data_IF_687214557645
#
_entry.id   IF_687214557645
#
_cell.length_a   1.000
_cell.length_b   1.000
_cell.length_c   1.000
_cell.angle_alpha   90.00
_cell.angle_beta   90.00
_cell.angle_gamma   90.00
#
_symmetry.space_group_name_H-M   'P 1'
#
loop_
_entity.id
_entity.type
_entity.pdbx_description
1 polymer ?
#
# COMPACT_ATOMS: atom_id res chain seq x y z
N UNK A 1 -2.41 -6.82 -4.39
CA UNK A 1 -3.52 -6.09 -4.33
C UNK A 1 -3.28 -5.48 -5.86
N UNK A 2 -3.91 -5.26 -6.47
CA UNK A 2 -4.36 -4.78 -7.73
C UNK A 2 -3.81 -3.82 -8.14
N UNK A 3 -2.85 -3.71 -8.90
CA UNK A 3 -1.65 -2.49 -9.11
C UNK A 3 -2.47 -1.28 -9.32
N UNK A 4 -3.50 -0.79 -9.99
CA UNK A 4 -3.94 0.73 -9.53
C UNK A 4 -4.75 0.90 -8.72
N UNK A 5 -4.73 -0.04 -7.86
CA UNK A 5 -5.28 0.37 -6.34
C UNK A 5 -4.07 0.69 -5.34
N UNK A 6 -2.96 0.10 -5.28
CA UNK A 6 -2.03 -0.49 -4.36
C UNK A 6 -1.47 0.91 -4.18
N UNK A 7 -0.78 2.13 -5.11
CA UNK A 7 -0.75 3.67 -4.76
C UNK A 7 -1.88 4.05 -3.67
N UNK A 8 -3.12 3.93 -4.02
CA UNK A 8 -3.87 4.13 -2.87
C UNK A 8 -3.93 3.29 -1.69
N UNK A 9 -3.63 2.51 -1.97
CA UNK A 9 -3.37 1.57 -0.47
C UNK A 9 -2.34 2.53 0.43
N UNK A 10 -0.48 2.61 -0.22
CA UNK A 10 0.11 3.51 0.12
C UNK A 10 -0.40 4.27 0.97
N UNK A 11 -0.75 5.22 0.25
CA UNK A 11 -1.38 6.68 0.26
C UNK A 11 -2.14 6.65 2.16
N UNK A 12 -3.17 5.30 1.81
CA UNK A 12 -3.86 5.33 3.14
C UNK A 12 -2.97 5.32 4.46
N UNK A 13 -1.83 3.98 4.16
CA UNK A 13 -1.24 3.85 5.37
C UNK A 13 -0.46 4.95 5.85
N UNK A 14 -0.10 5.34 5.06
CA UNK A 14 0.64 7.12 5.14
C UNK A 14 0.31 7.85 5.83
N UNK A 15 -0.78 7.84 5.39
CA UNK A 15 -1.70 8.95 5.83
C UNK A 15 -2.34 8.18 7.63
N UNK A 16 -2.42 7.02 7.55
CA UNK A 16 -2.73 6.70 9.06
C UNK A 16 -1.76 6.41 9.83
N UNK A 17 0.14 6.76 9.32
CA UNK A 17 1.02 6.82 10.34
C UNK A 17 1.44 8.28 10.72
N UNK A 18 0.83 9.18 10.12
CA UNK A 18 0.96 10.71 9.77
C UNK A 18 0.06 10.73 11.52
N UNK A 19 -1.28 10.39 11.38
CA UNK A 19 -2.19 10.42 12.64
C UNK A 19 -1.91 9.61 13.78
N UNK A 20 -1.09 8.60 13.92
CA UNK A 20 -0.36 7.98 15.11
C UNK A 20 0.95 8.81 15.96
N UNK A 21 1.87 9.34 14.80
CA UNK A 21 2.75 10.13 15.02
C UNK A 21 2.57 11.71 15.06
N UNK A 22 1.12 12.10 15.24
CA UNK A 22 0.50 13.55 15.44
C UNK A 22 1.26 14.14 16.68
N UNK A 23 1.25 13.51 18.18
CA UNK A 23 2.03 14.09 19.07
C UNK A 23 3.19 13.95 19.08
N UNK A 24 4.32 13.39 18.18
CA UNK A 24 5.63 13.98 17.96
C UNK A 24 5.75 14.75 16.89
N UNK A 25 4.88 15.16 15.92
CA UNK A 25 4.85 16.30 15.40
C UNK A 25 4.40 17.11 15.46
N UNK A 26 3.64 17.41 16.88
CA UNK A 26 2.68 18.86 17.20
C UNK A 26 3.99 19.12 18.25
N UNK A 27 5.20 18.64 18.76
CA UNK A 27 6.78 18.97 19.27
C UNK A 27 7.71 19.19 18.87
N UNK A 28 7.93 18.74 17.38
CA UNK A 28 9.13 18.79 16.85
C UNK A 28 9.45 19.64 15.43
N UNK A 29 9.95 20.29 15.35
CA UNK A 29 10.07 20.87 14.02
C UNK A 29 10.48 19.99 13.26
N UNK A 30 11.78 19.49 13.44
CA UNK A 30 13.15 18.81 12.48
C UNK A 30 12.87 17.28 12.81
N UNK A 31 12.12 16.67 13.66
CA UNK A 31 11.85 15.11 14.08
C UNK A 31 10.78 14.87 12.67
N UNK A 32 10.62 15.51 12.01
CA UNK A 32 9.61 15.24 10.92
C UNK A 32 10.43 14.68 9.73
N UNK A 33 12.06 14.90 9.65
CA UNK A 33 12.98 14.11 8.76
C UNK A 33 13.02 12.77 9.70
N UNK A 34 13.18 12.09 10.53
CA UNK A 34 13.47 11.05 11.29
C UNK A 34 12.36 10.13 10.92
N UNK A 35 10.70 10.44 11.08
CA UNK A 35 9.44 9.96 11.41
C UNK A 35 9.59 9.38 9.32
N UNK A 36 9.81 10.70 8.59
CA UNK A 36 9.71 10.38 7.48
C UNK A 36 10.78 9.81 7.04
N UNK A 37 12.00 9.34 7.45
CA UNK A 37 12.59 8.28 6.46
C UNK A 37 12.21 7.09 7.16
N UNK A 38 11.37 6.40 8.53
CA UNK A 38 11.24 5.48 8.90
C UNK A 38 9.96 4.90 8.06
N UNK A 39 9.17 5.82 7.40
CA UNK A 39 8.20 5.92 6.41
C UNK A 39 8.44 5.99 5.16
N UNK A 40 9.43 6.23 4.81
CA UNK A 40 9.55 5.85 3.70
C UNK A 40 11.12 4.55 3.83
N UNK A 41 11.42 4.36 4.77
CA UNK A 41 12.01 2.83 4.37
C UNK A 41 10.89 1.83 4.67
N UNK A 42 9.89 1.75 5.23
CA UNK A 42 8.77 0.94 4.92
C UNK A 42 7.96 1.12 3.95
N UNK A 43 7.62 2.14 3.22
CA UNK A 43 7.72 2.23 1.63
C UNK A 43 8.84 1.15 0.85
N UNK A 44 9.48 1.38 1.17
CA UNK A 44 10.56 0.92 0.19
C UNK A 44 10.70 -0.15 0.46
N UNK A 45 10.61 -0.79 1.38
CA UNK A 45 11.29 -2.12 2.24
C UNK A 45 10.06 -3.24 2.34
N UNK A 46 9.00 -2.91 2.53
CA UNK A 46 8.41 -3.54 3.45
C UNK A 46 7.16 -3.59 1.93
N UNK A 47 6.29 -2.48 1.56
CA UNK A 47 4.87 -2.30 0.87
C UNK A 47 5.72 -2.04 -0.62
N UNK A 48 6.37 -1.31 -0.96
CA UNK A 48 7.22 -1.90 -2.65
C UNK A 48 7.47 -2.95 -3.13
N UNK A 49 7.98 -4.27 -1.89
CA UNK A 49 8.42 -5.82 -2.50
C UNK A 49 7.09 -6.29 -2.57
N UNK A 50 6.38 -5.75 -1.58
CA UNK A 50 5.21 -6.72 -1.79
C UNK A 50 4.04 -6.42 -3.06
N UNK A 51 4.10 -5.16 -3.63
CA UNK A 51 3.75 -4.93 -5.21
C UNK A 51 4.42 -5.05 -5.84
N UNK A 52 5.62 -5.10 -6.20
CA UNK A 52 6.99 -5.88 -6.87
C UNK A 52 6.42 -7.05 -7.20
N UNK A 53 6.30 -8.01 -6.06
CA UNK A 53 6.55 -9.12 -6.20
C UNK A 53 4.83 -9.78 -6.76
N UNK A 54 3.95 -9.04 -6.44
CA UNK A 54 2.60 -9.55 -7.37
C UNK A 54 2.86 -8.99 -8.67
N UNK A 55 3.08 -8.37 -9.03
CA UNK A 55 3.81 -7.73 -10.71
C UNK A 55 4.50 -8.59 -11.35
N UNK A 56 5.64 -8.89 -10.67
CA UNK A 56 7.09 -9.77 -11.06
C UNK A 56 5.99 -10.95 -11.20
N UNK A 57 5.43 -11.88 -10.06
CA UNK A 57 4.73 -13.48 -10.14
C UNK A 57 3.62 -13.72 -10.51
N UNK A 58 2.44 -12.66 -10.60
CA UNK A 58 1.48 -12.35 -10.70
C UNK A 58 0.43 -11.18 -11.36
N UNK A 59 1.44 -10.62 -12.48
CA UNK A 59 0.87 -9.38 -13.85
C UNK A 59 -0.14 -9.62 -13.99
N UNK A 60 -0.86 -10.50 -14.91
CA UNK A 60 -2.10 -10.72 -15.45
C UNK A 60 -3.32 -10.77 -14.24
N UNK A 61 -3.04 -11.16 -13.00
CA UNK A 61 -4.10 -10.98 -11.74
C UNK A 61 -3.91 -9.77 -11.04
N UNK A 62 -2.44 -9.01 -10.83
CA UNK A 62 -2.19 -7.70 -10.69
C UNK A 62 -2.55 -6.74 -11.69
N UNK A 63 -2.89 -6.99 -12.97
CA UNK A 63 -3.32 -5.97 -13.80
C UNK A 63 -5.22 -6.54 -13.72
N UNK A 64 -6.11 -7.10 -12.99
CA UNK A 64 -7.44 -7.74 -12.74
C UNK A 64 -7.68 -8.14 -14.67
N UNK A 65 -6.73 -8.78 -15.20
CA UNK A 65 -7.27 -9.20 -16.63
C UNK A 65 -7.68 -8.22 -17.40
N UNK A 66 -7.47 -6.88 -17.12
CA UNK A 66 -7.75 -6.17 -18.26
C UNK A 66 -6.65 -6.06 -19.23
N UNK A 67 -5.69 -6.13 -18.89
CA UNK A 67 -4.47 -5.84 -19.86
C UNK A 67 -3.86 -7.16 -19.83
N UNK A 68 -3.65 -7.58 -20.91
CA UNK A 68 -2.42 -8.41 -21.28
C UNK A 68 -1.15 -7.72 -20.89
N UNK A 69 -0.65 -8.90 -19.75
CA UNK A 69 0.30 -8.21 -19.18
C UNK A 69 1.98 -8.44 -20.30
N UNK A 70 1.66 -9.66 -20.74
CA UNK A 70 2.84 -9.59 -21.92
C UNK A 70 3.25 -9.26 -23.18
N UNK A 71 2.29 -7.92 -22.93
CA UNK A 71 2.16 -6.64 -23.76
C UNK A 71 2.49 -5.35 -23.50
N UNK A 72 3.19 -5.65 -22.02
CA UNK A 72 3.21 -4.31 -21.80
C UNK A 72 5.07 -4.58 -21.23
N UNK A 73 5.65 -3.15 -21.37
CA UNK A 73 7.23 -3.11 -21.43
C UNK A 73 7.28 -3.10 -19.56
N UNK A 74 8.56 -3.31 -19.64
CA UNK A 74 8.80 -4.22 -17.86
C UNK A 74 9.12 -2.40 -17.08
N UNK A 75 9.17 -1.50 -18.30
CA UNK A 75 9.16 0.40 -17.43
C UNK A 75 7.80 0.76 -16.99
N UNK A 76 6.70 -0.34 -17.29
CA UNK A 76 5.38 -0.01 -16.51
C UNK A 76 5.27 -0.56 -15.12
N UNK A 77 6.21 -1.91 -15.33
CA UNK A 77 5.63 -2.46 -13.43
C UNK A 77 6.87 -1.82 -13.16
N UNK A 78 8.10 -1.22 -13.21
CA UNK A 78 8.70 -0.76 -12.10
C UNK A 78 8.37 0.72 -12.14
N UNK A 79 7.27 1.33 -13.09
CA UNK A 79 7.07 2.84 -12.77
C UNK A 79 6.00 2.61 -11.55
N UNK A 80 5.10 1.39 -11.63
CA UNK A 80 3.74 1.22 -10.71
C UNK A 80 4.75 0.87 -8.97
N UNK A 81 5.83 0.30 -8.96
CA UNK A 81 6.73 -0.05 -7.80
C UNK A 81 7.21 1.06 -7.29
N UNK A 82 7.95 2.06 -8.36
CA UNK A 82 8.17 2.97 -7.89
C UNK A 82 7.12 3.60 -7.15
N UNK A 83 5.56 3.59 -8.11
CA UNK A 83 4.53 4.92 -7.19
C UNK A 83 4.50 4.38 -6.30
N UNK A 84 4.09 3.26 -5.97
CA UNK A 84 3.81 2.10 -4.61
C UNK A 84 4.97 2.61 -3.38
N UNK A 85 6.29 2.55 -3.73
CA UNK A 85 7.05 3.27 -2.82
C UNK A 85 7.08 4.80 -2.44
N UNK A 86 6.74 5.64 -3.30
CA UNK A 86 6.93 6.48 -2.90
C UNK A 86 5.32 7.34 -2.39
N UNK A 87 4.29 6.65 -2.67
CA UNK A 87 2.82 6.64 -1.73
C UNK A 87 2.50 6.61 -0.48
N UNK A 88 3.43 5.98 -0.08
CA UNK A 88 3.53 5.74 1.66
C UNK A 88 4.00 7.20 2.31
N UNK A 89 5.42 7.40 1.95
CA UNK A 89 5.78 8.82 2.68
C UNK A 89 4.77 10.01 2.15
N UNK A 90 4.10 9.77 0.69
CA UNK A 90 3.23 10.75 0.04
C UNK A 90 2.26 11.46 0.97
N UNK A 91 1.69 10.50 1.37
CA UNK A 91 0.56 10.17 2.56
C UNK A 91 0.61 10.67 3.54
N UNK A 92 1.64 10.34 4.23
CA UNK A 92 2.26 10.81 5.06
C UNK A 92 2.54 12.41 5.27
N UNK A 93 3.34 12.49 4.31
CA UNK A 93 3.54 14.11 4.38
C UNK A 93 2.51 14.96 4.51
N UNK A 94 1.96 14.56 3.55
CA UNK A 94 0.51 15.34 2.87
C UNK A 94 -0.64 15.35 4.01
N UNK A 95 -0.81 14.37 4.93
CA UNK A 95 -1.71 14.46 6.39
C UNK A 95 -0.47 14.84 7.62
N UNK A 96 0.48 15.04 7.66
CA UNK A 96 1.34 15.30 8.57
C UNK A 96 1.21 16.83 9.24
N UNK A 97 0.95 17.88 8.03
CA UNK A 97 0.69 19.26 8.34
C UNK A 97 -1.03 19.04 9.28
N UNK A 98 -1.89 18.30 9.00
CA UNK A 98 -3.06 18.32 9.24
C UNK A 98 -3.24 17.39 10.58
N UNK A 99 -2.43 16.76 10.88
CA UNK A 99 -2.22 15.20 12.07
C UNK A 99 -1.66 16.58 12.81
N UNK A 100 -0.77 17.32 12.43
CA UNK A 100 -0.06 18.07 13.66
C UNK A 100 -1.25 19.36 14.36
N UNK A 101 -1.84 19.48 13.82
CA UNK A 101 -3.14 20.76 13.82
C UNK A 101 -4.14 20.04 14.59
N UNK A 102 -3.84 18.54 14.97
CA UNK A 102 -5.03 17.74 15.85
C UNK A 102 -6.50 18.21 14.84
N UNK A 103 -6.16 18.35 13.52
CA UNK A 103 -7.27 18.53 12.75
C UNK A 103 -8.09 16.71 12.39
N UNK A 104 -8.97 16.52 12.75
CA UNK A 104 -9.84 15.29 12.57
C UNK A 104 -10.47 15.62 11.08
N UNK A 105 -10.89 16.33 10.78
CA UNK A 105 -12.04 16.52 9.48
C UNK A 105 -11.12 16.48 8.12
N UNK A 106 -10.14 17.41 7.78
CA UNK A 106 -9.37 17.72 6.99
C UNK A 106 -8.69 15.94 6.71
N UNK A 107 -8.00 15.31 8.05
CA UNK A 107 -7.35 14.18 7.46
C UNK A 107 -8.35 12.93 6.89
N UNK A 108 -9.66 12.93 7.46
CA UNK A 108 -10.88 12.09 7.24
C UNK A 108 -11.18 12.72 5.70
N UNK A 109 -11.18 13.89 5.18
CA UNK A 109 -11.26 14.22 4.01
C UNK A 109 -10.16 13.72 3.16
N UNK A 110 -8.86 13.39 3.61
CA UNK A 110 -7.53 13.30 2.71
C UNK A 110 -8.08 11.86 2.35
N UNK A 111 -8.14 10.87 3.73
CA UNK A 111 -8.25 9.11 3.48
C UNK A 111 -9.65 8.99 2.30
N UNK A 112 -10.66 9.64 2.81
CA UNK A 112 -12.00 9.27 1.77
C UNK A 112 -11.89 9.42 0.73
N UNK A 113 -11.12 10.00 0.14
CA UNK A 113 -10.92 10.19 -1.48
C UNK A 113 -10.14 8.84 -1.89
N UNK A 114 -9.29 8.61 -1.67
CA UNK A 114 -7.67 7.41 -1.77
C UNK A 114 -8.64 6.48 -1.38
N UNK A 115 -9.45 6.08 0.03
CA UNK A 115 -10.04 5.20 0.26
C UNK A 115 -11.41 4.63 -0.75
N UNK A 116 -12.37 5.45 -1.09
CA UNK A 116 -13.04 5.31 -2.39
C UNK A 116 -12.79 4.97 -3.34
N UNK A 117 -11.73 5.69 -3.72
CA UNK A 117 -10.72 5.27 -5.14
C UNK A 117 -10.14 3.24 -4.83
N UNK A 118 -9.22 3.58 -3.67
CA UNK A 118 -8.79 1.95 -3.33
C UNK A 118 -9.99 1.09 -3.80
N UNK A 119 -10.74 1.17 -3.00
CA UNK A 119 -11.66 0.30 -2.93
C UNK A 119 -12.78 -0.22 -3.76
N UNK A 120 -12.84 1.13 -4.32
CA UNK A 120 -14.04 1.17 -6.05
C UNK A 120 -13.19 0.31 -6.76
N UNK A 121 -11.81 0.44 -7.33
CA UNK A 121 -10.68 -0.40 -8.40
C UNK A 121 -10.92 -1.54 -7.83
N UNK A 122 -10.78 -2.05 -6.44
CA UNK A 122 -10.72 -3.64 -5.88
C UNK A 122 -12.02 -3.93 -5.97
N UNK A 123 -13.61 -3.44 -5.48
CA UNK A 123 -14.83 -3.98 -5.96
C UNK A 123 -15.16 -3.88 -7.32
N UNK A 124 -14.31 -3.65 -8.05
CA UNK A 124 -14.71 -3.38 -9.36
C UNK A 124 -14.27 -4.72 -10.52
N UNK A 125 -12.91 -5.28 -10.25
CA UNK A 125 -12.21 -6.58 -10.22
C UNK A 125 -12.67 -7.62 -9.48
N UNK A 126 -12.85 -7.38 -8.10
CA UNK A 126 -13.09 -8.62 -7.52
C UNK A 126 -13.96 -10.09 -7.46
N UNK A 127 -14.40 -10.01 -8.82
CA UNK A 127 -15.34 -11.19 -9.17
C UNK A 127 -13.89 -12.21 -10.01
N UNK A 128 -13.08 -11.16 -10.61
CA UNK A 128 -12.38 -11.85 -11.27
C UNK A 128 -11.06 -12.25 -9.92
N UNK A 129 -10.65 -11.47 -8.58
CA UNK A 129 -9.77 -11.76 -8.36
C UNK A 129 -9.51 -12.89 -7.48
N UNK A 130 -11.04 -13.77 -7.92
CA UNK A 130 -10.94 -14.76 -7.37
C UNK A 130 -10.36 -16.06 -8.10
N UNK A 131 -9.38 -15.91 -9.63
CA UNK A 131 -9.24 -16.76 -9.69
C UNK A 131 -7.69 -16.34 -10.43
N UNK A 132 -6.60 -17.75 -10.00
CA UNK A 132 -5.18 -17.79 -11.08
C UNK A 132 -5.21 -18.36 -12.14
N UNK A 133 -5.48 -17.68 -13.76
CA UNK A 133 -4.73 -17.53 -14.71
C UNK A 133 -4.22 -16.72 -15.39
N UNK A 134 -3.79 -16.91 -16.92
CA UNK A 134 -2.99 -15.79 -17.91
C UNK A 134 -4.25 -14.88 -17.98
N UNK A 135 -3.75 -14.27 -18.64
CA UNK A 135 -4.84 -13.42 -19.80
C UNK A 135 -5.74 -13.91 -20.73
N UNK A 136 -4.72 -14.85 -21.66
CA UNK A 136 -5.51 -15.48 -22.63
C UNK A 136 -6.15 -16.59 -21.89
N UNK A 137 -6.35 -17.38 -20.69
CA UNK A 137 -6.91 -18.39 -20.26
C UNK A 137 -8.14 -17.90 -19.45
N UNK A 138 -8.13 -16.27 -19.13
CA UNK A 138 -8.99 -15.34 -18.22
C UNK A 138 -9.84 -15.31 -19.69
N UNK A 139 -9.61 -14.65 -20.70
CA UNK A 139 -11.05 -14.57 -21.03
C UNK A 139 -11.20 -15.20 -22.58
N UNK A 140 -10.30 -16.60 -22.66
CA UNK A 140 -10.62 -18.05 -23.24
C UNK A 140 -11.72 -19.52 -22.43
N UNK A 141 -11.44 -18.81 -21.55
CA UNK A 141 -12.97 -19.37 -20.19
C UNK A 141 -12.04 -20.92 -20.01
N UNK A 142 -10.80 -21.22 -19.62
CA UNK A 142 -9.95 -22.63 -20.17
C UNK A 142 -8.71 -22.22 -18.98
N UNK A 143 -8.62 -23.31 -18.24
CA UNK A 143 -7.25 -23.70 -17.52
C UNK A 143 -7.53 -22.72 -15.93
N UNK A 144 -8.37 -22.19 -15.97
CA UNK A 144 -8.46 -21.09 -14.65
C UNK A 144 -8.73 -21.79 -13.56
N UNK A 145 -7.80 -21.54 -12.37
CA UNK A 145 -8.04 -22.53 -10.67
C UNK A 145 -8.21 -21.21 -10.18
N UNK A 146 -9.16 -22.22 -8.99
CA UNK A 146 -8.77 -21.02 -8.00
C UNK A 146 -8.06 -20.43 -7.39
N UNK A 147 -8.06 -18.78 -6.58
CA UNK A 147 -6.83 -18.55 -6.16
C UNK A 147 -6.53 -19.24 -4.75
N UNK A 148 -7.90 -19.61 -4.08
CA UNK A 148 -7.82 -20.51 -2.67
C UNK A 148 -6.64 -21.73 -2.92
N UNK A 149 -5.35 -22.33 -2.52
CA UNK A 149 -4.94 -23.13 -2.39
C UNK A 149 -4.03 -23.29 -3.68
N UNK A 150 -4.20 -22.02 -4.52
CA UNK A 150 -2.82 -22.19 -5.62
C UNK A 150 -1.40 -21.09 -4.67
N UNK A 151 -0.52 -21.31 -6.03
CA UNK A 151 0.76 -20.71 -5.24
C UNK A 151 0.22 -19.11 -5.08
N UNK A 152 -0.08 -18.15 -5.62
CA UNK A 152 -1.33 -16.76 -5.54
C UNK A 152 -1.65 -16.84 -4.24
N UNK A 153 -2.54 -17.92 -3.78
CA UNK A 153 -3.41 -17.71 -3.38
C UNK A 153 -2.33 -17.88 -1.45
N UNK A 154 -1.13 -18.52 -1.44
CA UNK A 154 -0.23 -18.23 -0.67
C UNK A 154 0.51 -17.27 -0.74
N UNK A 155 1.14 -16.95 -1.81
CA UNK A 155 1.74 -15.81 -1.96
C UNK A 155 0.90 -14.13 -1.37
N UNK A 156 -0.34 -14.06 -1.17
CA UNK A 156 -1.10 -13.11 -1.36
C UNK A 156 -0.89 -13.64 0.73
N UNK A 157 -1.48 -14.58 1.10
CA UNK A 157 -1.45 -14.68 2.74
C UNK A 157 -0.31 -14.18 3.25
N UNK A 158 0.71 -14.77 2.39
CA UNK A 158 2.09 -14.40 2.95
C UNK A 158 2.65 -12.85 2.81
N UNK A 159 2.07 -12.26 1.95
CA UNK A 159 2.66 -10.83 1.40
C UNK A 159 1.93 -9.95 2.86
N UNK A 160 0.29 -10.65 2.95
CA UNK A 160 -0.60 -9.87 3.70
C UNK A 160 0.27 -9.74 5.23
N UNK A 161 0.53 -11.11 5.57
CA UNK A 161 1.18 -10.95 6.47
C UNK A 161 2.21 -10.10 6.62
N UNK A 162 3.34 -9.89 5.95
CA UNK A 162 4.54 -9.25 5.95
C UNK A 162 3.76 -7.60 5.82
N UNK A 163 2.85 -7.04 5.66
CA UNK A 163 1.94 -6.33 5.29
C UNK A 163 1.56 -5.36 7.38
N UNK A 164 1.20 -6.62 7.67
CA UNK A 164 0.36 -6.29 9.08
C UNK A 164 1.57 -6.25 9.96
N UNK A 165 2.50 -7.46 10.10
CA UNK A 165 3.97 -7.35 10.63
C UNK A 165 4.77 -6.07 10.47
N UNK A 166 5.03 -5.87 9.37
CA UNK A 166 5.57 -4.38 9.37
C UNK A 166 4.85 -3.58 9.66
N UNK A 167 3.72 -3.09 9.55
CA UNK A 167 3.05 -1.46 9.90
C UNK A 167 2.58 -2.42 11.50
N UNK A 168 2.50 -2.92 12.20
CA UNK A 168 2.55 -3.06 13.32
C UNK A 168 3.73 -2.93 14.24
N UNK A 169 4.99 -3.01 13.29
CA UNK A 169 6.28 -2.75 14.06
C UNK A 169 6.48 -0.78 13.94
N UNK A 170 6.17 -0.70 13.12
CA UNK A 170 6.22 0.82 12.31
C UNK A 170 5.58 1.64 13.22
N UNK A 171 4.46 1.09 13.56
CA UNK A 171 3.19 1.51 14.70
C UNK A 171 3.37 1.72 15.84
N UNK A 172 4.38 0.57 16.48
CA UNK A 172 4.53 0.12 17.80
C UNK A 172 5.86 1.33 17.52
N UNK A 173 6.89 1.31 16.77
CA UNK A 173 8.05 2.36 17.35
C UNK A 173 7.37 3.30 17.12
N UNK A 174 6.74 4.04 16.11
CA UNK A 174 5.92 5.68 16.35
C UNK A 174 5.45 6.24 18.02
N UNK A 175 4.78 5.09 18.46
CA UNK A 175 4.23 5.47 19.65
C UNK A 175 5.44 5.24 20.74
N UNK A 176 6.38 4.77 20.36
CA UNK A 176 7.34 4.69 21.32
C UNK A 176 8.34 5.83 21.15
N UNK A 177 8.56 6.51 20.39
CA UNK A 177 9.21 7.58 19.87
C UNK A 177 8.42 8.73 20.74
N UNK A 178 7.00 8.63 20.00
CA UNK A 178 6.26 9.65 20.91
C UNK A 178 6.32 9.53 22.21
N UNK A 179 6.26 8.74 23.17
CA UNK A 179 6.59 8.54 24.76
C UNK A 179 7.69 9.13 24.92
N UNK A 180 9.08 8.74 24.20
CA UNK A 180 10.20 8.88 24.89
C UNK A 180 9.91 10.84 25.16
N UNK A 181 9.71 11.31 23.60
CA UNK A 181 9.54 12.95 23.56
C UNK A 181 8.95 13.25 24.75
N UNK A 182 8.24 12.64 25.64
CA UNK A 182 7.15 12.94 26.39
C UNK A 182 7.85 13.07 27.75
N UNK A 183 8.94 12.69 27.83
CA UNK A 183 9.84 12.42 29.45
C UNK A 183 10.56 13.62 29.20
N UNK A 184 11.44 13.92 28.66
CA UNK A 184 11.58 15.04 27.78
C UNK A 184 11.36 16.38 27.82
#
# INVERSE_FOLDING_TARGET
MPAPAAPFFGFLLGAAFAWVASEELTRDGGVASRTLTVIALFGLLVYAPIAGYLLAFAPDWSYGYVIDSQRLPSAVDTAWVLLDAASVPAGFARAARHARMKRSGPIVRLIALPAVIAFGLVLAVLPRLGVHATYAQYHGDFGTRPVSGSPLGFALLSMTLILLAGTAVTVVWLRRSSRAARRD
#
